data_IF_284035822258
#
_entry.id   IF_284035822258
#
_cell.length_a   1.000
_cell.length_b   1.000
_cell.length_c   1.000
_cell.angle_alpha   90.00
_cell.angle_beta   90.00
_cell.angle_gamma   90.00
#
_symmetry.space_group_name_H-M   'P 1'
#
loop_
_entity.id
_entity.type
_entity.pdbx_description
1 polymer ?
#
# COMPACT_ATOMS: atom_id res chain seq x y z
N UNK A 1 17.45 -10.80 10.86
CA UNK A 1 17.69 -10.93 9.34
C UNK A 1 16.75 -9.69 10.09
N UNK A 2 17.32 -8.14 9.56
CA UNK A 2 16.31 -7.21 9.96
C UNK A 2 15.30 -7.17 8.76
N UNK A 3 14.14 -6.91 9.43
CA UNK A 3 13.09 -7.07 8.41
C UNK A 3 12.11 -5.29 8.26
N UNK A 4 11.96 -4.67 6.96
CA UNK A 4 11.23 -3.15 6.83
C UNK A 4 9.59 -3.45 6.20
N UNK A 5 8.62 -2.95 7.05
CA UNK A 5 7.93 -2.90 6.00
C UNK A 5 7.41 -1.33 5.13
N UNK A 6 6.76 -1.36 4.05
CA UNK A 6 6.80 0.08 3.22
C UNK A 6 5.28 -0.27 3.01
N UNK A 7 4.42 0.21 3.33
CA UNK A 7 3.10 0.23 2.80
C UNK A 7 2.29 0.93 2.55
N UNK A 8 2.13 1.20 1.04
CA UNK A 8 1.31 2.43 0.67
C UNK A 8 -0.35 2.19 0.69
N UNK A 9 -0.61 3.08 1.46
CA UNK A 9 -2.20 2.78 1.87
C UNK A 9 -3.27 2.93 0.74
N UNK A 10 -2.68 3.90 -0.17
CA UNK A 10 -3.68 4.05 -1.16
C UNK A 10 -3.89 2.59 -2.28
N UNK A 11 -2.74 1.97 -2.19
CA UNK A 11 -2.81 1.06 -2.99
C UNK A 11 -3.50 -0.14 -1.89
N UNK A 12 -2.84 -0.61 -0.61
CA UNK A 12 -3.78 -1.28 0.22
C UNK A 12 -5.10 -1.24 0.28
N UNK A 13 -5.85 -0.08 0.43
CA UNK A 13 -7.31 0.52 0.19
C UNK A 13 -8.30 -0.23 -1.29
N UNK A 14 -6.94 -0.20 -2.38
CA UNK A 14 -7.59 -0.80 -3.72
C UNK A 14 -7.66 -2.39 -3.81
N UNK A 15 -6.33 -2.53 -3.25
CA UNK A 15 -6.90 -4.44 -2.81
C UNK A 15 -7.73 -5.18 -1.68
N UNK A 16 -7.94 -4.19 -1.03
CA UNK A 16 -9.16 -4.68 0.02
C UNK A 16 -9.90 -4.46 -0.44
N UNK A 17 -10.89 -3.32 -1.62
CA UNK A 17 -11.74 -3.20 -2.33
C UNK A 17 -12.10 -4.44 -3.08
N UNK A 18 -10.60 -4.36 -3.67
CA UNK A 18 -10.64 -5.71 -4.92
C UNK A 18 -11.33 -7.07 -4.68
N UNK A 19 -10.47 -7.74 -3.09
CA UNK A 19 -10.85 -8.70 -2.64
C UNK A 19 -11.92 -8.84 -2.12
N UNK A 20 -12.53 -7.78 -1.21
CA UNK A 20 -13.61 -8.03 -0.85
C UNK A 20 -13.82 -8.32 0.62
N UNK A 21 -12.56 -7.99 1.02
CA UNK A 21 -12.71 -7.67 2.91
C UNK A 21 -11.09 -7.01 3.36
N UNK A 22 -11.09 -7.34 4.86
CA UNK A 22 -10.46 -5.60 5.49
C UNK A 22 -9.20 -6.21 5.57
N UNK A 23 -8.02 -5.38 5.55
CA UNK A 23 -6.77 -5.79 6.30
C UNK A 23 -6.39 -5.43 6.95
N UNK A 24 -6.13 -6.30 7.97
CA UNK A 24 -5.65 -5.88 9.44
C UNK A 24 -4.42 -5.58 9.67
N UNK A 25 -4.07 -4.60 9.57
CA UNK A 25 -2.37 -4.07 9.71
C UNK A 25 -1.84 -4.29 10.80
N UNK A 26 -2.28 -4.38 11.90
CA UNK A 26 -1.55 -4.72 13.76
C UNK A 26 -0.86 -6.54 13.17
N UNK A 27 -1.86 -7.27 12.16
CA UNK A 27 -1.76 -8.84 12.08
C UNK A 27 -0.45 -8.71 11.24
N UNK A 28 -0.77 -7.65 9.82
CA UNK A 28 0.16 -7.52 8.94
C UNK A 28 1.87 -7.46 9.31
N UNK A 29 2.27 -6.51 10.47
CA UNK A 29 3.45 -6.72 11.25
C UNK A 29 4.00 -7.90 11.39
N UNK A 30 3.05 -8.40 12.37
CA UNK A 30 3.19 -9.85 13.15
C UNK A 30 3.55 -10.60 12.13
N UNK A 31 2.77 -10.90 10.94
CA UNK A 31 2.98 -11.83 9.60
C UNK A 31 4.40 -11.75 9.29
N UNK A 32 4.47 -10.62 8.74
CA UNK A 32 6.07 -10.52 8.39
C UNK A 32 7.04 -10.77 8.75
N UNK A 33 6.89 -10.01 10.11
CA UNK A 33 8.31 -10.14 10.76
C UNK A 33 8.00 -10.45 12.42
N UNK A 34 9.14 -11.03 13.08
CA UNK A 34 9.26 -11.20 14.34
C UNK A 34 9.37 -9.98 15.10
N UNK A 35 8.76 -9.61 16.16
CA UNK A 35 9.56 -8.29 17.19
C UNK A 35 11.00 -7.78 16.98
N UNK A 36 11.52 -9.15 17.38
CA UNK A 36 13.03 -9.15 17.44
C UNK A 36 13.67 -8.55 15.86
N UNK A 37 12.94 -9.04 15.40
CA UNK A 37 13.48 -8.88 13.18
C UNK A 37 13.00 -7.41 12.65
N UNK A 38 12.10 -7.22 13.25
CA UNK A 38 11.53 -5.71 12.99
C UNK A 38 12.38 -4.36 12.42
N UNK A 39 12.45 -3.86 11.61
CA UNK A 39 13.83 -2.79 11.48
C UNK A 39 12.38 -1.34 11.69
N UNK A 40 11.42 -1.60 10.67
CA UNK A 40 10.36 -0.33 11.30
C UNK A 40 9.36 -0.92 10.13
N UNK A 41 7.85 -0.37 10.36
CA UNK A 41 6.68 -0.50 9.60
C UNK A 41 6.45 1.10 8.96
N UNK A 42 6.76 1.26 7.81
CA UNK A 42 6.19 3.13 7.29
C UNK A 42 4.79 2.25 6.85
N UNK A 43 3.44 3.80 6.76
CA UNK A 43 2.64 3.64 6.11
C UNK A 43 2.83 4.56 5.51
N UNK A 44 2.46 4.65 4.31
CA UNK A 44 1.63 6.46 3.21
C UNK A 44 0.74 6.47 3.19
N UNK A 45 -0.07 7.41 3.96
CA UNK A 45 -1.49 7.76 4.04
C UNK A 45 -1.59 9.04 3.53
N UNK A 46 -2.53 9.20 2.14
CA UNK A 46 -3.13 10.05 2.24
C UNK A 46 -4.26 10.87 3.08
N UNK A 47 -4.06 12.35 3.11
CA UNK A 47 -5.01 13.30 4.38
C UNK A 47 -6.06 13.62 3.32
N UNK A 48 -6.98 13.10 2.88
CA UNK A 48 -7.90 13.77 2.02
C UNK A 48 -9.06 14.95 2.19
N UNK A 49 -9.11 15.16 3.92
CA UNK A 49 -9.31 16.02 4.63
C UNK A 49 -8.81 16.29 6.29
N UNK A 50 -8.19 17.01 6.35
CA UNK A 50 -7.51 17.48 7.84
C UNK A 50 -8.63 17.53 8.96
N UNK A 51 -9.89 17.64 8.58
CA UNK A 51 -10.91 17.60 9.75
C UNK A 51 -11.65 16.44 9.88
N UNK A 52 -11.04 15.57 9.04
CA UNK A 52 -12.43 13.91 9.11
C UNK A 52 -11.59 13.88 10.04
N UNK A 53 -12.27 13.32 11.75
CA UNK A 53 -12.40 12.94 12.48
C UNK A 53 -11.84 11.41 12.56
N UNK A 54 -12.29 10.41 11.43
CA UNK A 54 -12.35 9.24 11.42
C UNK A 54 -11.24 8.94 10.53
N UNK A 55 -10.29 9.91 9.60
CA UNK A 55 -9.18 9.86 9.13
C UNK A 55 -8.11 10.12 10.14
N UNK A 56 -8.08 10.79 10.81
CA UNK A 56 -7.27 11.00 12.30
C UNK A 56 -7.15 9.66 12.90
N UNK A 57 -8.36 9.13 13.30
CA UNK A 57 -8.81 8.59 14.48
C UNK A 57 -8.21 6.96 13.58
N UNK A 58 -7.76 6.84 12.53
CA UNK A 58 -7.10 5.94 11.72
C UNK A 58 -5.68 5.99 11.76
N UNK A 59 -5.16 7.24 11.53
CA UNK A 59 -3.94 7.55 11.60
C UNK A 59 -3.13 7.29 12.83
N UNK A 60 -3.65 7.56 13.94
CA UNK A 60 -3.59 7.60 15.38
C UNK A 60 -3.68 5.74 15.89
N UNK A 61 -4.57 5.38 15.20
CA UNK A 61 -4.45 3.84 15.34
C UNK A 61 -3.24 2.95 14.57
N UNK A 62 -3.07 3.49 13.67
CA UNK A 62 -1.82 3.19 12.94
C UNK A 62 -0.35 3.24 13.61
N UNK A 63 -0.33 4.55 14.35
CA UNK A 63 0.61 4.94 15.47
C UNK A 63 1.06 4.10 15.86
N UNK A 64 -0.37 3.52 17.05
CA UNK A 64 -0.31 3.21 18.38
C UNK A 64 0.26 1.44 17.48
N UNK A 65 -0.32 0.99 16.56
CA UNK A 65 0.04 -0.42 16.08
C UNK A 65 1.59 -0.89 16.05
N UNK A 66 2.55 0.65 16.39
CA UNK A 66 3.86 0.56 15.27
C UNK A 66 4.19 1.08 14.29
N UNK A 67 3.83 1.78 13.43
CA UNK A 67 3.92 2.59 11.88
C UNK A 67 4.13 3.67 12.48
N UNK A 68 5.18 3.93 11.83
CA UNK A 68 5.95 5.21 11.07
C UNK A 68 5.03 5.39 10.25
N UNK A 69 3.87 7.03 10.01
CA UNK A 69 2.73 7.48 9.13
C UNK A 69 3.75 8.23 9.00
N UNK A 70 3.34 8.44 7.62
CA UNK A 70 3.98 9.50 6.53
C UNK A 70 2.45 9.88 5.71
N UNK A 71 2.26 10.65 6.19
CA UNK A 71 1.19 11.64 5.77
C UNK A 71 1.35 12.77 4.94
N UNK A 72 0.65 13.20 3.78
CA UNK A 72 0.42 14.39 3.09
C UNK A 72 -1.10 14.77 2.42
N UNK A 73 -1.44 15.65 2.73
CA UNK A 73 -2.51 16.21 1.82
C UNK A 73 -2.80 16.08 0.39
N UNK A 74 -3.78 15.27 0.41
CA UNK A 74 -4.17 14.70 -1.28
C UNK A 74 -5.43 15.49 -1.59
N UNK A 75 -4.77 16.57 -3.00
CA UNK A 75 -5.94 17.06 -3.91
C UNK A 75 -6.02 16.22 -5.25
N UNK A 76 -6.50 15.33 -5.34
CA UNK A 76 -6.48 14.10 -6.20
C UNK A 76 -5.81 12.66 -5.61
N UNK A 77 -5.22 12.18 -6.98
CA UNK A 77 -4.80 10.98 -6.70
C UNK A 77 -3.36 11.22 -5.78
N UNK A 78 -3.49 11.07 -4.81
CA UNK A 78 -1.78 10.51 -4.29
C UNK A 78 -1.31 10.07 -4.05
N UNK A 79 0.08 10.38 -4.83
CA UNK A 79 1.62 9.57 -5.34
C UNK A 79 2.12 9.34 -4.27
N UNK A 80 2.69 8.35 -4.09
CA UNK A 80 3.58 8.53 -2.76
C UNK A 80 4.83 7.92 -3.21
N UNK A 81 5.19 7.43 -4.39
CA UNK A 81 6.61 6.88 -4.66
C UNK A 81 7.86 7.36 -4.34
N UNK A 82 7.93 9.04 -4.21
CA UNK A 82 9.17 9.62 -4.24
C UNK A 82 9.23 9.33 -2.83
N UNK A 83 8.32 9.36 -2.01
CA UNK A 83 8.03 9.21 -0.24
C UNK A 83 9.14 7.49 -0.18
N UNK A 84 8.09 6.86 -0.79
CA UNK A 84 8.52 5.37 -0.36
C UNK A 84 10.13 4.82 -0.99
N UNK A 85 10.67 5.51 -2.34
CA UNK A 85 11.49 5.60 -3.10
C UNK A 85 12.82 5.94 -2.18
N UNK A 86 12.34 7.07 -1.73
CA UNK A 86 13.66 8.18 -0.44
C UNK A 86 13.45 6.95 0.82
N UNK A 87 12.39 6.61 1.42
CA UNK A 87 12.48 5.75 2.93
C UNK A 87 13.21 4.56 2.65
N UNK A 88 12.60 3.68 1.65
CA UNK A 88 13.46 2.31 1.23
C UNK A 88 15.11 2.73 1.35
N UNK A 89 15.91 3.80 0.09
CA UNK A 89 16.93 4.12 0.15
C UNK A 89 17.85 4.41 1.30
N UNK A 90 17.23 5.74 1.85
CA UNK A 90 17.71 5.78 3.46
C UNK A 90 18.34 5.69 4.47
N UNK A 91 17.21 4.06 4.03
CA UNK A 91 16.96 3.12 5.83
C UNK A 91 17.61 2.16 5.11
N UNK A 92 18.03 1.72 3.86
CA UNK A 92 18.71 0.62 3.08
C UNK A 92 19.71 0.08 4.55
N UNK A 93 20.36 0.91 5.03
CA UNK A 93 21.75 0.58 5.54
C UNK A 93 21.19 -0.21 7.27
N UNK A 94 19.79 -0.31 6.96
CA UNK A 94 19.06 -0.66 8.65
C UNK A 94 18.08 -1.64 8.26
N UNK A 95 18.13 -2.20 7.23
CA UNK A 95 17.63 -3.73 7.01
C UNK A 95 18.09 -4.88 6.17
N UNK A 96 18.00 -6.21 5.86
CA UNK A 96 18.25 -6.63 4.92
C UNK A 96 17.06 -7.38 3.89
N UNK A 97 15.71 -7.38 4.74
CA UNK A 97 14.61 -7.12 3.81
C UNK A 97 13.56 -6.44 3.72
N UNK A 98 13.17 -6.10 2.49
CA UNK A 98 11.65 -5.33 2.47
C UNK A 98 10.37 -5.77 2.04
N UNK A 99 9.65 -5.68 2.66
CA UNK A 99 8.33 -6.12 2.00
C UNK A 99 7.57 -4.96 1.87
N UNK A 100 7.13 -4.65 0.14
CA UNK A 100 6.65 -3.67 -0.29
C UNK A 100 5.49 -3.86 -0.59
N UNK A 101 4.60 -3.43 -0.13
CA UNK A 101 2.89 -3.39 -0.62
C UNK A 101 2.96 -1.82 -1.63
N UNK A 102 2.85 -1.91 -2.79
CA UNK A 102 2.69 -0.88 -3.50
C UNK A 102 2.44 -1.53 -5.16
N UNK A 103 1.70 -0.63 -6.23
CA UNK A 103 1.45 -0.82 -7.52
C UNK A 103 2.40 -0.90 -8.85
N UNK A 104 2.97 0.69 -7.88
CA UNK A 104 3.44 1.52 -9.48
C UNK A 104 4.91 1.31 -9.47
N UNK A 105 5.02 1.02 -10.73
CA UNK A 105 6.45 0.77 -11.88
C UNK A 105 7.67 1.90 -11.49
N UNK A 106 6.71 2.90 -11.52
CA UNK A 106 8.05 3.63 -10.93
C UNK A 106 8.89 3.74 -9.82
N UNK A 107 8.43 2.78 -9.54
CA UNK A 107 9.74 2.13 -8.15
C UNK A 107 10.57 0.66 -8.28
N UNK A 108 10.36 0.58 -10.04
CA UNK A 108 11.07 -0.35 -10.47
C UNK A 108 12.14 -0.60 -10.22
N UNK A 109 13.24 0.89 -10.44
CA UNK A 109 14.49 0.74 -10.49
C UNK A 109 15.12 1.72 -9.12
N UNK A 110 14.44 1.90 -8.37
CA UNK A 110 14.93 1.69 -7.28
C UNK A 110 15.20 0.52 -6.42
N UNK A 111 14.51 -0.28 -6.98
CA UNK A 111 14.03 -1.93 -6.50
C UNK A 111 15.55 -2.33 -6.90
N UNK A 112 15.56 -2.10 -8.32
CA UNK A 112 16.52 -2.94 -8.52
C UNK A 112 18.08 -2.28 -8.34
N UNK A 113 18.05 -1.12 -8.16
CA UNK A 113 19.14 -0.72 -7.12
C UNK A 113 19.50 -1.30 -5.65
N UNK A 114 17.98 -1.08 -5.04
CA UNK A 114 18.31 -1.98 -3.67
C UNK A 114 18.87 -3.12 -3.84
N UNK A 115 18.63 -4.31 -5.22
CA UNK A 115 18.64 -5.28 -5.06
C UNK A 115 20.62 -5.50 -5.47
N UNK A 116 20.63 -4.66 -6.29
CA UNK A 116 22.33 -4.85 -6.57
C UNK A 116 23.22 -4.42 -5.17
N UNK A 117 22.26 -3.75 -4.32
CA UNK A 117 22.96 -3.74 -2.74
C UNK A 117 22.94 -5.03 -2.06
N UNK A 118 23.19 -6.30 -2.12
CA UNK A 118 22.22 -7.11 -2.04
C UNK A 118 21.09 -7.19 -0.50
N UNK A 119 20.17 -6.41 -1.23
CA UNK A 119 18.93 -6.29 -0.42
C UNK A 119 18.06 -7.39 -0.55
N UNK A 120 17.06 -8.30 -0.23
CA UNK A 120 16.37 -9.01 -0.70
C UNK A 120 14.53 -8.25 -0.71
N UNK A 121 14.09 -8.24 -1.37
CA UNK A 121 12.34 -7.69 -2.33
C UNK A 121 11.96 -8.38 -2.09
N UNK A 122 10.52 -8.39 -1.01
CA UNK A 122 9.19 -9.28 -1.32
C UNK A 122 8.09 -7.91 -1.70
N UNK A 123 7.72 -8.29 -2.72
CA UNK A 123 6.19 -7.42 -2.80
C UNK A 123 4.83 -8.35 -2.35
N UNK A 124 4.24 -7.85 -1.97
CA UNK A 124 2.66 -7.84 -0.99
C UNK A 124 1.71 -6.81 -2.06
N UNK A 125 0.64 -8.15 -2.42
CA UNK A 125 -0.47 -7.34 -3.07
C UNK A 125 -1.40 -8.50 -3.80
N UNK A 126 -2.30 -7.38 -5.09
CA UNK A 126 -3.14 -8.47 -5.56
C UNK A 126 -2.40 -8.38 -6.81
N UNK A 127 -1.78 -9.37 -7.63
CA UNK A 127 -1.59 -9.44 -9.26
C UNK A 127 -1.57 -8.73 -10.57
N UNK A 128 -3.50 -8.38 -10.75
CA UNK A 128 -3.76 -8.28 -11.37
C UNK A 128 -4.23 -6.53 -11.20
N UNK A 129 -3.59 -5.56 -9.51
CA UNK A 129 -3.48 -4.46 -9.21
C UNK A 129 -2.13 -4.13 -9.64
N UNK A 130 -0.82 -5.16 -9.77
CA UNK A 130 0.18 -4.74 -9.25
C UNK A 130 0.92 -4.34 -10.83
N UNK A 131 1.79 -3.42 -11.11
CA UNK A 131 2.86 -3.45 -12.46
C UNK A 131 3.64 -4.33 -12.52
N UNK A 132 3.52 -4.77 -13.93
CA UNK A 132 4.53 -6.03 -13.81
C UNK A 132 6.06 -5.61 -14.08
N UNK A 133 6.37 -4.71 -13.99
CA UNK A 133 7.64 -4.02 -14.53
C UNK A 133 7.76 -3.78 -12.70
N UNK A 134 7.24 -3.54 -11.50
CA UNK A 134 7.51 -3.48 -10.50
C UNK A 134 7.98 -5.18 -10.40
N UNK A 135 7.08 -6.14 -10.28
CA UNK A 135 6.56 -7.48 -9.94
C UNK A 135 8.38 -8.35 -10.30
N UNK A 136 8.53 -7.77 -11.94
CA UNK A 136 9.75 -7.95 -11.92
C UNK A 136 11.68 -7.62 -11.11
N UNK A 137 11.02 -6.95 -10.48
CA UNK A 137 11.60 -6.50 -9.84
C UNK A 137 11.98 -6.86 -8.26
N UNK A 138 10.93 -7.45 -7.88
CA UNK A 138 11.28 -8.49 -6.45
C UNK A 138 11.53 -9.96 -6.91
N UNK A 139 12.15 -10.19 -5.72
CA UNK A 139 12.51 -11.43 -5.38
C UNK A 139 11.29 -12.38 -5.12
N UNK A 140 10.20 -11.96 -4.70
CA UNK A 140 9.42 -12.61 -4.29
C UNK A 140 8.19 -11.88 -4.08
N UNK A 141 6.64 -12.61 -4.61
CA UNK A 141 5.62 -11.80 -4.71
C UNK A 141 4.95 -12.44 -4.04
N UNK A 142 4.08 -12.06 -3.41
CA UNK A 142 3.25 -12.66 -2.06
C UNK A 142 2.09 -11.59 -2.39
N UNK A 143 1.04 -13.08 -2.98
CA UNK A 143 0.15 -12.75 -3.20
C UNK A 143 -1.26 -12.64 -2.13
N UNK A 144 -2.09 -11.91 -1.55
CA UNK A 144 -2.51 -11.06 -0.80
C UNK A 144 -4.06 -12.09 -0.56
N UNK A 145 -4.45 -12.80 -1.32
CA UNK A 145 -5.42 -13.84 -1.77
C UNK A 145 -4.86 -14.93 -0.98
N UNK A 146 -3.90 -15.14 -1.02
CA UNK A 146 -3.15 -16.47 0.06
C UNK A 146 -2.80 -16.81 1.07
N UNK A 147 -3.16 -14.61 1.74
CA UNK A 147 -2.69 -14.92 3.16
C UNK A 147 -4.02 -13.86 3.72
N UNK A 148 -4.88 -14.42 3.11
CA UNK A 148 -6.67 -13.96 3.88
C UNK A 148 -6.82 -14.69 5.39
N UNK A 149 -6.39 -15.52 5.30
CA UNK A 149 -6.43 -16.45 6.87
C UNK A 149 -5.59 -15.80 8.16
N UNK A 150 -4.46 -14.96 7.34
CA UNK A 150 -3.38 -14.55 8.45
C UNK A 150 -3.48 -13.28 8.43
N UNK A 151 -4.29 -12.59 7.83
CA UNK A 151 -4.39 -10.84 7.39
C UNK A 151 -5.97 -10.46 7.58
N UNK A 152 -6.83 -11.25 7.29
CA UNK A 152 -7.82 -10.64 7.22
C UNK A 152 -8.26 -10.45 8.77
N UNK A 153 -9.06 -9.06 8.64
CA UNK A 153 -9.39 -8.63 10.24
C UNK A 153 -10.93 -9.38 10.59
N UNK A 154 -10.61 -10.14 11.58
CA UNK A 154 -11.71 -10.82 12.41
C UNK A 154 -13.05 -10.26 13.33
N UNK A 155 -13.88 -9.60 13.05
CA UNK A 155 -14.62 -9.11 13.92
C UNK A 155 -15.13 -7.77 13.33
N UNK A 156 -16.78 -7.78 13.29
CA UNK A 156 -17.22 -6.88 12.82
C UNK A 156 -17.36 -5.27 13.41
N UNK A 157 -16.04 -4.91 12.93
CA UNK A 157 -16.09 -3.62 12.77
C UNK A 157 -16.13 -2.61 11.38
N UNK A 158 -17.33 -1.66 11.37
CA UNK A 158 -17.28 -0.70 10.08
C UNK A 158 -15.63 -0.77 9.17
N UNK A 159 -16.14 -0.36 7.96
CA UNK A 159 -15.12 -0.02 7.24
C UNK A 159 -13.95 0.80 7.24
N UNK A 160 -12.56 0.55 7.71
CA UNK A 160 -11.64 1.04 8.44
C UNK A 160 -10.88 2.00 7.45
N UNK A 161 -10.98 1.79 6.03
CA UNK A 161 -10.74 2.99 5.67
C UNK A 161 -11.75 4.29 5.22
N UNK A 162 -11.16 5.61 5.02
CA UNK A 162 -12.23 6.53 4.66
C UNK A 162 -12.94 6.56 3.30
N UNK A 163 -13.63 6.92 3.13
CA UNK A 163 -14.02 7.29 1.66
C UNK A 163 -13.16 8.12 1.14
N UNK A 164 -12.10 7.38 0.35
CA UNK A 164 -12.05 8.28 -0.72
C UNK A 164 -13.18 7.90 -2.35
N UNK A 165 -13.15 9.47 -2.41
CA UNK A 165 -14.32 9.97 -3.52
C UNK A 165 -13.90 8.83 -5.00
N UNK A 166 -15.10 8.00 -5.09
CA UNK A 166 -15.02 7.34 -6.93
C UNK A 166 -14.40 8.56 -7.77
N UNK A 167 -13.14 8.67 -8.24
CA UNK A 167 -12.73 8.90 -9.53
C UNK A 167 -13.91 8.85 -10.21
N UNK A 168 -14.51 9.90 -10.97
CA UNK A 168 -15.43 10.13 -11.98
C UNK A 168 -15.50 9.06 -13.03
N UNK A 169 -16.10 7.66 -13.63
CA UNK A 169 -16.19 7.04 -14.85
C UNK A 169 -16.50 7.93 -15.58
N UNK A 170 -16.01 8.74 -16.74
CA UNK A 170 -17.00 9.49 -17.43
C UNK A 170 -17.31 8.44 -18.48
N UNK A 171 -18.36 8.10 -17.91
CA UNK A 171 -19.47 7.36 -19.22
C UNK A 171 -19.98 8.62 -20.06
N UNK A 172 -18.81 8.27 -21.54
CA UNK A 172 -19.21 9.15 -23.27
C UNK A 172 -20.04 8.00 -23.28
N UNK A 173 -21.92 8.90 -22.97
CA UNK A 173 -23.05 8.20 -23.77
C UNK A 173 -22.75 9.06 -24.86
N UNK A 174 -22.65 7.89 -26.03
CA UNK A 174 -22.72 7.76 -27.02
C UNK A 174 -24.20 8.41 -27.94
N UNK A 175 -24.58 9.66 -27.97
CA UNK A 175 -25.50 10.37 -28.51
C UNK A 175 -25.92 9.85 -29.89
N UNK A 176 -27.40 9.63 -30.21
CA UNK A 176 -28.05 8.99 -31.19
C UNK A 176 -28.12 10.04 -32.50
N UNK A 177 -27.64 9.51 -33.44
CA UNK A 177 -27.55 10.47 -34.51
C UNK A 177 -28.77 10.63 -35.02
N UNK A 178 -29.42 11.91 -35.33
CA UNK A 178 -31.06 12.18 -35.51
C UNK A 178 -31.03 12.04 -37.28
N UNK A 179 -31.16 11.08 -37.99
CA UNK A 179 -31.34 11.22 -39.15
C UNK A 179 -32.43 12.68 -39.55
N UNK A 180 -32.13 13.24 -40.59
CA UNK A 180 -33.19 14.17 -40.99
C UNK A 180 -32.92 14.02 -42.73
N UNK A 181 -34.22 13.59 -43.57
CA UNK A 181 -34.34 13.89 -44.86
C UNK A 181 -33.54 15.02 -45.57
#
# INVERSE_FOLDING_TARGET
MRIALFIDGSYMYDAAKRLGWNIDHRKAIGVFAQPEDLYNAFYYAPVTDANDERQQKFLDALVFMGYTVRSREAHGDPRFEAMIATDLLVTAPRWDRAILASSSGDLSHTLAALRAQGKEIYLLGVPELTDLELRNQSDHFLDLREQQGSLERTGGGRRMYPNVPESSQNTEEASPSTRLM
#
